data_IF_694846623735
#
_entry.id   IF_694846623735
#
_cell.length_a   1.000
_cell.length_b   1.000
_cell.length_c   1.000
_cell.angle_alpha   90.00
_cell.angle_beta   90.00
_cell.angle_gamma   90.00
#
_symmetry.space_group_name_H-M   'P 1'
#
loop_
_entity.id
_entity.type
_entity.pdbx_description
1 polymer ?
#
# COMPACT_ATOMS: atom_id res chain seq x y z
N UNK A 1 -17.40 -8.39 11.14
CA UNK A 1 -16.87 -8.16 9.65
C UNK A 1 -16.98 -9.27 9.30
N UNK A 2 -17.31 -9.54 7.86
CA UNK A 2 -17.38 -10.47 6.83
C UNK A 2 -16.21 -10.20 5.85
N UNK A 3 -15.75 -11.57 5.07
CA UNK A 3 -14.67 -10.90 4.04
C UNK A 3 -15.35 -10.48 3.00
N UNK A 4 -14.60 -9.83 2.12
CA UNK A 4 -14.45 -9.01 1.15
C UNK A 4 -14.08 -10.28 -0.29
N UNK A 5 -14.81 -9.69 -1.56
CA UNK A 5 -14.77 -10.18 -2.66
C UNK A 5 -13.97 -9.22 -3.67
N UNK A 6 -12.56 -9.27 -4.24
CA UNK A 6 -12.54 -8.10 -5.07
C UNK A 6 -11.53 -8.91 -6.22
N UNK A 7 -12.07 -8.92 -7.42
CA UNK A 7 -11.82 -9.70 -8.44
C UNK A 7 -11.03 -11.14 -8.42
N UNK A 8 -12.20 -12.08 -7.84
CA UNK A 8 -12.27 -12.98 -7.58
C UNK A 8 -11.35 -13.44 -6.52
N UNK A 9 -10.54 -12.72 -5.41
CA UNK A 9 -9.77 -12.73 -4.30
C UNK A 9 -10.48 -12.37 -2.95
N UNK A 10 -10.39 -13.11 -2.23
CA UNK A 10 -11.42 -12.95 -0.88
C UNK A 10 -10.55 -12.12 0.08
N UNK A 11 -10.80 -11.22 1.02
CA UNK A 11 -10.21 -10.05 1.70
C UNK A 11 -10.46 -10.92 2.95
N UNK A 12 -9.42 -11.30 3.56
CA UNK A 12 -9.83 -11.39 5.06
C UNK A 12 -10.23 -10.59 5.72
N UNK A 13 -11.32 -11.25 6.67
CA UNK A 13 -11.89 -10.12 7.78
C UNK A 13 -10.52 -9.52 8.58
N UNK A 14 -11.03 -8.32 9.40
CA UNK A 14 -10.15 -7.37 10.07
C UNK A 14 -9.60 -8.71 11.64
N UNK A 15 -11.11 -9.63 11.83
CA UNK A 15 -10.85 -10.18 12.87
C UNK A 15 -9.42 -11.25 12.80
N UNK A 16 -9.73 -11.69 11.19
CA UNK A 16 -8.58 -13.25 11.04
C UNK A 16 -6.92 -12.23 10.95
N UNK A 17 -7.09 -11.41 10.16
CA UNK A 17 -5.98 -10.56 9.91
C UNK A 17 -5.49 -9.67 11.23
N UNK A 18 -6.00 -9.91 12.33
CA UNK A 18 -5.07 -9.35 13.82
C UNK A 18 -4.27 -9.44 14.34
N UNK A 19 -3.85 -11.20 14.68
CA UNK A 19 -3.11 -11.80 14.63
C UNK A 19 -2.14 -12.32 13.92
N UNK A 20 -2.24 -12.73 12.31
CA UNK A 20 -1.38 -13.20 11.37
C UNK A 20 -1.50 -12.73 10.26
N UNK A 21 -1.81 -10.78 10.41
CA UNK A 21 -1.65 -10.58 8.76
C UNK A 21 -0.66 -10.82 8.06
N UNK A 22 0.82 -10.96 8.50
CA UNK A 22 2.17 -10.55 7.67
C UNK A 22 2.43 -12.34 7.06
N UNK A 23 1.90 -13.06 7.89
CA UNK A 23 1.95 -14.19 8.01
C UNK A 23 0.67 -14.65 6.55
N UNK A 24 -0.47 -14.51 6.63
CA UNK A 24 -1.30 -14.53 5.83
C UNK A 24 -0.80 -14.34 4.20
N UNK A 25 -0.08 -12.78 4.40
CA UNK A 25 0.52 -12.48 2.64
C UNK A 25 1.76 -13.09 2.48
N UNK A 26 1.95 -13.66 3.15
CA UNK A 26 3.45 -14.57 2.52
C UNK A 26 3.08 -15.52 2.35
N UNK A 27 2.36 -16.59 3.14
CA UNK A 27 1.67 -17.80 3.25
C UNK A 27 0.56 -17.50 1.37
N UNK A 28 -0.25 -17.25 0.96
CA UNK A 28 -1.53 -16.99 0.06
C UNK A 28 -0.55 -16.38 -1.26
N UNK A 29 0.24 -15.62 -0.89
CA UNK A 29 0.94 -14.62 -2.61
C UNK A 29 2.28 -14.96 -2.80
N UNK A 30 2.50 -15.53 -3.43
CA UNK A 30 4.07 -15.62 -3.72
C UNK A 30 4.68 -14.15 -4.12
N UNK A 31 5.79 -14.34 -3.37
CA UNK A 31 6.90 -12.98 -4.09
C UNK A 31 6.80 -12.63 -5.53
N UNK A 32 7.02 -11.55 -5.51
CA UNK A 32 6.55 -11.06 -7.27
C UNK A 32 5.21 -11.48 -7.71
N UNK A 33 3.81 -11.45 -6.99
CA UNK A 33 2.68 -11.66 -7.32
C UNK A 33 2.34 -9.87 -7.77
N UNK A 34 1.32 -10.57 -9.02
CA UNK A 34 0.47 -9.02 -9.14
C UNK A 34 -0.69 -9.25 -8.60
N UNK A 35 -1.36 -8.34 -8.02
CA UNK A 35 -2.71 -8.55 -6.88
C UNK A 35 -3.55 -6.98 -7.26
N UNK A 36 -4.74 -7.42 -7.27
CA UNK A 36 -5.82 -6.04 -7.19
C UNK A 36 -5.67 -5.07 -6.49
N UNK A 37 -5.94 -3.65 -7.07
CA UNK A 37 -5.57 -2.37 -6.28
C UNK A 37 -6.22 -2.40 -5.31
N UNK A 38 -7.64 -2.90 -5.06
CA UNK A 38 -8.28 -2.76 -3.78
C UNK A 38 -7.86 -3.30 -2.70
N UNK A 39 -7.26 -4.97 -3.02
CA UNK A 39 -6.71 -6.11 -2.23
C UNK A 39 -5.54 -4.88 -2.01
N UNK A 40 -4.49 -4.42 -2.21
CA UNK A 40 -3.04 -3.28 -2.09
C UNK A 40 -3.33 -2.79 -1.72
N UNK A 41 -4.54 -1.77 -1.96
CA UNK A 41 -4.59 -0.65 -0.90
C UNK A 41 -5.01 -0.98 0.18
N UNK A 42 -5.91 -1.75 0.97
CA UNK A 42 -6.49 -2.40 1.65
C UNK A 42 -4.97 -2.87 2.59
N UNK A 43 -4.75 -3.67 2.20
CA UNK A 43 -3.40 -4.45 2.96
C UNK A 43 -2.27 -2.92 3.00
N UNK A 44 -2.23 -2.23 2.82
CA UNK A 44 -1.25 -1.04 2.61
C UNK A 44 -1.96 -0.70 3.89
N UNK A 45 -3.20 0.09 4.37
CA UNK A 45 -3.83 0.43 6.07
C UNK A 45 -3.58 -0.56 6.73
N UNK A 46 -3.79 -1.73 6.48
CA UNK A 46 -4.20 -2.97 7.72
C UNK A 46 -3.04 -3.60 7.96
N UNK A 47 -1.45 -3.21 7.27
CA UNK A 47 -0.41 -3.42 7.65
C UNK A 47 0.30 -2.25 8.57
N UNK A 48 0.55 -1.13 7.40
CA UNK A 48 0.72 0.37 7.90
C UNK A 48 0.28 1.14 9.35
N UNK A 49 -1.31 1.34 8.72
CA UNK A 49 -1.76 1.94 9.94
C UNK A 49 -2.45 1.01 11.06
N UNK A 50 -2.99 -0.20 11.33
CA UNK A 50 -3.48 -0.45 11.79
C UNK A 50 -2.07 -1.74 12.97
N UNK A 51 -1.56 -1.87 12.16
CA UNK A 51 -0.67 -3.31 12.43
C UNK A 51 1.11 -2.69 12.96
N UNK A 52 1.31 -1.49 12.43
CA UNK A 52 2.43 -0.50 12.09
C UNK A 52 3.20 -1.56 11.76
N UNK A 53 3.44 -1.77 10.61
CA UNK A 53 4.23 -2.82 9.72
C UNK A 53 5.00 -1.76 8.75
N UNK A 54 6.43 -1.33 8.97
CA UNK A 54 6.71 -0.72 7.79
C UNK A 54 6.30 -1.51 6.12
N UNK A 55 6.16 -0.40 5.68
CA UNK A 55 6.29 -0.97 3.79
C UNK A 55 6.21 0.19 3.39
N UNK A 56 6.76 -0.02 1.51
CA UNK A 56 7.40 1.02 0.70
C UNK A 56 6.42 1.06 -0.57
N UNK A 57 5.64 2.19 -0.94
CA UNK A 57 4.91 2.20 -1.71
C UNK A 57 5.71 2.75 -3.35
N UNK A 58 5.95 2.13 -4.59
CA UNK A 58 6.53 3.19 -5.97
C UNK A 58 4.60 3.20 -6.86
N UNK A 59 3.98 4.53 -6.31
CA UNK A 59 2.93 5.02 -7.30
C UNK A 59 3.45 4.94 -8.48
N UNK A 60 2.54 4.62 -9.60
CA UNK A 60 2.52 5.20 -11.42
C UNK A 60 2.26 6.78 -10.72
N UNK A 61 1.52 7.22 -9.92
CA UNK A 61 1.23 8.69 -9.90
C UNK A 61 2.10 9.59 -8.95
N UNK A 62 1.87 10.65 -8.66
CA UNK A 62 2.16 11.35 -7.57
C UNK A 62 2.00 10.51 -6.13
N UNK A 63 3.09 10.87 -5.30
CA UNK A 63 2.79 10.58 -3.59
C UNK A 63 1.30 11.06 -3.19
N UNK A 64 1.14 12.17 -3.65
CA UNK A 64 -0.36 13.04 -3.20
C UNK A 64 -1.49 12.40 -3.73
N UNK A 65 -1.42 11.57 -5.18
CA UNK A 65 -2.33 10.91 -5.73
C UNK A 65 -2.71 9.75 -5.23
N UNK A 66 -1.59 8.91 -4.99
CA UNK A 66 -1.47 7.79 -4.03
C UNK A 66 -2.22 7.90 -2.71
N UNK A 67 -1.88 8.82 -1.83
CA UNK A 67 -2.41 9.08 -0.75
C UNK A 67 -3.75 9.38 -0.92
N UNK A 68 -4.04 10.38 -2.07
CA UNK A 68 -5.45 10.83 -1.91
C UNK A 68 -6.28 9.07 -1.97
N UNK A 69 -6.07 8.39 -2.87
CA UNK A 69 -6.33 6.73 -2.72
C UNK A 69 -6.76 5.78 -1.38
N UNK A 70 -5.62 5.82 -0.41
CA UNK A 70 -5.64 5.62 1.06
C UNK A 70 -6.97 6.32 1.91
N UNK A 71 -7.12 7.74 1.71
CA UNK A 71 -8.03 8.34 2.44
C UNK A 71 -9.44 7.80 2.27
N UNK A 72 -10.33 7.67 1.85
CA UNK A 72 -11.57 7.49 1.61
C UNK A 72 -11.07 6.15 2.99
N UNK A 73 -10.88 5.10 2.32
CA UNK A 73 -10.07 3.77 3.35
C UNK A 73 -9.96 3.57 4.77
N UNK A 74 -9.15 4.91 4.89
CA UNK A 74 -8.68 4.89 6.31
C UNK A 74 -9.63 5.94 6.83
N UNK A 75 -10.39 6.81 6.54
CA UNK A 75 -11.27 7.53 6.99
C UNK A 75 -12.79 6.64 6.94
N UNK A 76 -13.22 6.26 5.94
CA UNK A 76 -14.85 5.31 5.72
C UNK A 76 -15.57 6.56 5.59
N UNK A 77 -15.25 7.52 5.14
CA UNK A 77 -15.91 8.48 4.48
C UNK A 77 -15.70 8.55 2.53
N UNK A 78 -16.80 8.50 1.79
CA UNK A 78 -16.66 8.96 0.49
C UNK A 78 -16.18 9.90 0.18
N UNK A 79 -15.22 9.09 -1.13
CA UNK A 79 -14.17 10.69 -1.81
C UNK A 79 -14.77 11.78 -2.19
N UNK A 80 -16.24 11.54 -2.48
CA UNK A 80 -16.88 12.75 -3.07
C UNK A 80 -17.37 14.09 -1.69
N UNK A 81 -17.73 13.29 -1.05
CA UNK A 81 -18.32 13.60 0.37
C UNK A 81 -16.63 14.68 0.78
N UNK A 82 -15.65 13.79 1.08
CA UNK A 82 -14.52 14.26 0.82
C UNK A 82 -13.91 15.82 0.29
N UNK A 83 -14.03 15.17 -1.07
CA UNK A 83 -13.81 16.16 -1.99
C UNK A 83 -14.88 17.57 -2.27
N UNK A 84 -15.89 17.42 -1.61
CA UNK A 84 -16.81 18.08 -1.24
C UNK A 84 -16.79 19.27 0.15
N UNK A 85 -16.09 18.96 0.61
CA UNK A 85 -15.70 19.55 2.14
C UNK A 85 -17.55 19.02 3.41
N UNK A 86 -18.32 18.14 2.28
CA UNK A 86 -19.42 18.09 3.35
C UNK A 86 -19.88 16.75 4.08
N UNK A 87 -18.73 17.30 5.30
CA UNK A 87 -18.83 16.61 6.21
C UNK A 87 -19.59 17.26 7.74
N UNK A 88 -20.18 16.51 8.39
CA UNK A 88 -20.63 16.79 10.16
C UNK A 88 -19.53 17.40 10.41
N UNK A 89 -20.11 17.72 11.87
CA UNK A 89 -19.03 18.29 12.93
C UNK A 89 -18.29 16.94 13.25
N UNK A 90 -19.32 15.84 13.28
CA UNK A 90 -18.75 14.70 13.93
C UNK A 90 -17.74 14.02 12.87
N UNK A 91 -18.19 14.26 11.92
CA UNK A 91 -17.40 12.92 10.61
C UNK A 91 -15.91 14.23 10.70
N UNK A 92 -16.17 15.50 10.79
CA UNK A 92 -15.09 16.11 10.97
C UNK A 92 -13.79 15.79 11.92
N UNK A 93 -14.44 15.21 12.98
CA UNK A 93 -13.59 15.16 14.24
C UNK A 93 -12.83 13.51 14.07
N UNK A 94 -13.53 12.72 13.27
CA UNK A 94 -13.35 11.70 12.96
C UNK A 94 -12.10 11.41 11.99
N UNK A 95 -12.82 12.27 10.94
CA UNK A 95 -11.42 12.19 9.74
C UNK A 95 -10.05 12.79 10.62
N UNK A 96 -10.38 14.11 11.19
CA UNK A 96 -8.92 14.59 11.34
C UNK A 96 -8.33 13.49 12.27
N UNK A 97 -8.94 12.47 13.11
CA UNK A 97 -7.85 11.97 13.76
C UNK A 97 -7.89 10.68 13.27
N UNK A 98 -8.11 10.26 12.24
CA UNK A 98 -8.24 9.34 11.35
C UNK A 98 -6.79 9.59 10.12
N UNK A 99 -6.65 10.68 9.86
CA UNK A 99 -5.92 11.51 9.03
C UNK A 99 -4.52 11.72 9.74
N UNK A 100 -4.39 11.78 10.97
CA UNK A 100 -3.44 11.69 11.93
C UNK A 100 -3.12 10.38 12.03
N UNK A 101 -3.67 9.17 12.18
CA UNK A 101 -3.18 7.78 12.49
C UNK A 101 -2.53 7.63 10.89
N UNK A 102 -3.06 7.89 9.88
CA UNK A 102 -2.34 7.67 8.46
C UNK A 102 -1.01 8.24 8.53
N UNK A 103 -1.35 9.43 8.75
CA UNK A 103 0.02 10.48 8.56
C UNK A 103 1.36 9.60 9.54
N UNK A 104 1.09 9.55 11.03
CA UNK A 104 1.45 9.20 11.49
C UNK A 104 2.18 7.39 11.37
N UNK A 105 1.51 7.11 10.54
CA UNK A 105 1.84 5.21 9.84
C UNK A 105 2.95 5.22 8.88
N UNK A 106 4.11 4.14 9.42
CA UNK A 106 5.58 3.56 8.85
C UNK A 106 4.83 3.03 7.37
N UNK A 107 4.54 4.06 6.67
CA UNK A 107 3.93 3.97 5.25
C UNK A 107 4.88 5.18 4.29
N UNK A 108 5.84 3.92 3.54
CA UNK A 108 6.75 5.21 2.63
C UNK A 108 5.70 5.22 1.33
N UNK A 109 6.30 6.42 0.66
CA UNK A 109 5.18 6.30 -0.70
C UNK A 109 7.04 7.11 -1.32
N UNK A 110 6.93 6.48 -2.52
CA UNK A 110 8.24 7.12 -3.50
C UNK A 110 7.48 8.37 -4.11
N UNK A 111 8.58 9.60 -4.43
CA UNK A 111 8.21 10.42 -5.18
C UNK A 111 9.05 10.56 -6.48
N UNK A 112 9.68 10.26 -6.49
CA UNK A 112 10.79 9.79 -7.28
C UNK A 112 10.06 9.25 -8.74
N UNK A 113 10.30 10.03 -10.17
CA UNK A 113 10.00 9.48 -11.28
C UNK A 113 10.57 8.13 -11.43
N UNK A 114 9.93 7.20 -12.06
CA UNK A 114 10.84 5.90 -11.78
C UNK A 114 11.36 5.81 -13.55
N UNK A 115 12.54 5.64 -14.20
CA UNK A 115 13.11 5.40 -15.71
C UNK A 115 13.71 4.17 -15.38
N UNK A 116 14.07 3.54 -14.59
CA UNK A 116 14.99 2.44 -14.79
C UNK A 116 14.84 1.74 -13.25
N UNK A 117 15.70 0.72 -13.19
CA UNK A 117 15.59 0.31 -11.88
C UNK A 117 16.64 0.68 -10.93
N UNK A 118 17.59 1.69 -11.69
CA UNK A 118 18.31 2.42 -10.34
C UNK A 118 17.46 3.13 -9.80
N UNK A 119 16.70 3.25 -9.87
CA UNK A 119 15.35 4.81 -9.36
C UNK A 119 14.72 3.96 -8.27
N UNK A 120 14.45 2.25 -8.70
CA UNK A 120 13.66 1.82 -7.59
C UNK A 120 14.65 1.06 -6.46
N UNK A 121 15.88 1.03 -6.71
CA UNK A 121 16.89 1.14 -5.72
C UNK A 121 17.73 2.16 -4.99
N UNK A 122 17.34 3.81 -5.31
CA UNK A 122 17.41 4.20 -4.50
C UNK A 122 16.84 4.90 -3.48
N UNK A 123 15.73 3.77 -2.80
CA UNK A 123 14.95 3.72 -1.71
C UNK A 123 15.95 2.43 -1.04
N UNK A 124 17.43 1.70 -1.56
CA UNK A 124 16.96 0.57 -0.23
C UNK A 124 17.68 0.97 0.82
N UNK A 125 18.27 2.01 0.88
CA UNK A 125 19.07 2.54 2.37
C UNK A 125 17.63 2.90 3.27
N UNK A 126 16.65 2.98 2.84
CA UNK A 126 15.68 3.53 3.78
C UNK A 126 15.15 2.18 3.76
N UNK A 127 14.78 0.99 3.10
CA UNK A 127 14.05 -0.22 3.05
C UNK A 127 15.18 -1.02 4.24
N UNK A 128 16.55 -1.23 4.06
CA UNK A 128 16.81 -1.24 4.83
C UNK A 128 16.58 -1.22 6.15
N UNK A 129 17.16 0.24 6.36
CA UNK A 129 17.37 1.31 7.42
C UNK A 129 15.70 1.18 8.69
N UNK A 130 15.11 1.19 7.61
CA UNK A 130 13.35 0.85 7.96
C UNK A 130 12.80 -0.27 8.62
N UNK A 131 13.56 -1.48 8.04
CA UNK A 131 13.66 -3.07 8.16
C UNK A 131 11.87 -3.27 7.36
N UNK A 132 11.83 -2.83 6.44
CA UNK A 132 10.76 -3.18 5.51
C UNK A 132 11.52 -4.04 4.95
N UNK A 133 9.98 -5.31 4.72
CA UNK A 133 9.63 -6.51 4.53
C UNK A 133 8.49 -6.38 3.31
N UNK A 134 7.93 -5.87 3.29
CA UNK A 134 6.78 -5.61 1.93
C UNK A 134 6.95 -4.08 0.83
N UNK A 135 6.91 -4.32 -0.20
CA UNK A 135 6.99 -3.36 -0.93
C UNK A 135 6.44 -3.94 -2.24
N UNK A 136 5.34 -2.57 -2.35
CA UNK A 136 4.28 -2.73 -3.73
C UNK A 136 4.61 -1.58 -4.57
N UNK A 137 4.43 -2.08 -6.15
CA UNK A 137 5.18 -1.48 -6.98
C UNK A 137 3.94 -1.17 -7.83
N UNK A 138 3.08 -0.13 -8.25
CA UNK A 138 2.28 0.29 -9.14
C UNK A 138 2.52 0.46 -10.43
N UNK A 139 2.02 -0.07 -11.59
CA UNK A 139 2.54 -0.32 -12.79
C UNK A 139 3.67 -0.29 -13.26
N UNK A 140 4.49 -1.41 -12.95
CA UNK A 140 6.20 -1.46 -13.64
C UNK A 140 6.37 -1.32 -14.94
N UNK A 141 7.75 -0.32 -15.28
CA UNK A 141 7.36 0.05 -16.72
C UNK A 141 8.07 -1.36 -17.48
N UNK A 142 7.64 -0.76 -18.37
CA UNK A 142 7.64 -2.64 -19.26
C UNK A 142 9.16 -2.75 -19.91
N UNK A 143 10.25 -1.34 -19.81
CA UNK A 143 11.15 -1.25 -20.08
C UNK A 143 12.29 -2.02 -18.66
N UNK A 144 11.33 -2.15 -17.66
CA UNK A 144 12.22 -2.79 -16.39
C UNK A 144 11.52 -4.27 -16.23
N UNK A 145 12.40 -5.49 -16.19
CA UNK A 145 12.20 -6.40 -15.79
C UNK A 145 11.58 -6.84 -14.75
N UNK A 146 10.97 -7.57 -14.77
CA UNK A 146 9.59 -7.67 -13.13
C UNK A 146 10.84 -8.80 -12.60
N UNK A 147 11.57 -9.79 -13.20
CA UNK A 147 12.69 -11.34 -12.60
C UNK A 147 13.97 -10.16 -11.52
N UNK A 148 14.02 -8.98 -12.47
CA UNK A 148 15.49 -7.81 -11.40
C UNK A 148 15.12 -7.34 -10.55
N UNK A 149 13.74 -7.00 -10.23
CA UNK A 149 12.84 -6.17 -9.20
C UNK A 149 12.79 -7.36 -8.02
N UNK A 150 12.61 -8.53 -8.30
CA UNK A 150 12.27 -9.80 -7.14
C UNK A 150 13.74 -10.18 -6.89
N UNK A 151 14.60 -10.24 -7.92
CA UNK A 151 16.25 -10.21 -7.13
C UNK A 151 16.37 -9.55 -6.28
N UNK A 152 16.52 -8.29 -6.79
CA UNK A 152 16.52 -6.82 -5.82
C UNK A 152 16.33 -7.44 -4.57
N UNK A 153 14.67 -7.66 -4.43
CA UNK A 153 14.20 -7.69 -3.26
C UNK A 153 14.69 -9.12 -2.17
N UNK A 154 15.05 -10.35 -3.08
CA UNK A 154 15.43 -10.66 -2.56
C UNK A 154 16.88 -11.15 -1.62
N UNK A 155 17.89 -10.33 -2.57
CA UNK A 155 19.07 -9.87 -2.21
C UNK A 155 18.95 -8.72 -0.98
N UNK A 156 17.93 -7.84 -0.73
CA UNK A 156 18.13 -6.73 0.17
C UNK A 156 17.27 -7.33 1.37
N UNK A 157 16.30 -8.65 0.94
CA UNK A 157 15.25 -9.09 2.03
C UNK A 157 13.53 -8.42 2.59
N UNK A 158 13.21 -8.08 1.15
CA UNK A 158 11.83 -7.51 1.14
C UNK A 158 11.51 -8.41 -0.06
N UNK A 159 9.69 -8.87 0.22
CA UNK A 159 9.08 -9.33 -0.90
C UNK A 159 8.47 -7.93 -1.67
N UNK A 160 7.97 -8.11 -2.67
CA UNK A 160 7.90 -7.25 -3.45
C UNK A 160 6.48 -7.98 -4.37
N UNK A 161 5.25 -7.14 -4.32
CA UNK A 161 3.71 -7.20 -5.44
C UNK A 161 3.46 -6.24 -5.78
N UNK A 162 3.10 -6.53 -6.83
CA UNK A 162 3.22 -5.75 -8.04
C UNK A 162 1.25 -5.37 -8.07
N UNK A 163 0.99 -4.37 -8.87
CA UNK A 163 -0.25 -3.74 -8.76
C UNK A 163 -0.31 -3.10 -9.95
N UNK A 164 -1.52 -2.50 -10.47
CA UNK A 164 -1.70 -1.23 -11.40
C UNK A 164 -2.73 -0.64 -10.86
N UNK A 165 -2.84 0.38 -10.43
CA UNK A 165 -3.79 1.49 -10.02
C UNK A 165 -4.03 2.84 -10.82
N UNK A 166 -5.32 2.77 -10.77
CA UNK A 166 -6.01 4.07 -11.57
C UNK A 166 -6.33 5.20 -11.03
N UNK A 167 -5.43 6.56 -11.67
CA UNK A 167 -5.84 7.60 -11.07
C UNK A 167 -6.69 8.49 -11.59
N UNK A 168 -7.56 9.12 -11.05
CA UNK A 168 -8.72 10.24 -12.00
C UNK A 168 -7.56 11.35 -12.17
#
# INVERSE_FOLDING_TARGET
>A
MGNQIIDGYQLPSIDILDDKLEVNLSDKYENGSTLPEEFVLDTIIRFGVIKQIPVFVFPSGTAAQFMNKLIPLQTKIEKEKIKEGNLSPVEWKSFDRKMKELYDAPVWVNDIEIESIENYKSAEDVIINEKIKYVFIDSLPETIDKSDIIKWGENVGFNVYFTKIAYE
#
